data_IF_341441026558
#
_entry.id   IF_341441026558
#
_cell.length_a   1.000
_cell.length_b   1.000
_cell.length_c   1.000
_cell.angle_alpha   90.00
_cell.angle_beta   90.00
_cell.angle_gamma   90.00
#
_symmetry.space_group_name_H-M   'P 1'
#
loop_
_entity.id
_entity.type
_entity.pdbx_description
1 polymer ?
#
# COMPACT_ATOMS: atom_id res chain seq x y z
N UNK A 1 0.11 27.41 -29.41
CA UNK A 1 0.73 26.01 -29.04
C UNK A 1 1.43 26.25 -27.85
N UNK A 2 2.87 26.76 -26.75
CA UNK A 2 3.20 26.79 -26.28
C UNK A 2 2.90 27.60 -25.35
N UNK A 3 1.36 28.50 -25.08
CA UNK A 3 0.49 29.17 -23.95
C UNK A 3 -0.34 28.23 -23.91
N UNK A 4 -0.32 26.61 -24.30
CA UNK A 4 -1.12 25.69 -23.98
C UNK A 4 -0.19 24.29 -23.71
N UNK A 5 0.98 24.57 -22.65
CA UNK A 5 1.58 23.39 -22.66
C UNK A 5 2.57 22.61 -24.27
N UNK A 6 2.28 23.35 -24.83
CA UNK A 6 3.16 22.49 -26.54
C UNK A 6 4.23 23.07 -26.63
N UNK A 7 5.60 22.38 -26.42
CA UNK A 7 6.75 23.39 -26.91
C UNK A 7 6.80 22.72 -28.77
N UNK A 8 6.82 23.29 -29.04
CA UNK A 8 6.50 23.16 -30.85
C UNK A 8 7.88 22.90 -31.11
N UNK A 9 9.08 22.26 -31.03
CA UNK A 9 10.56 22.04 -31.88
C UNK A 9 10.90 22.58 -32.87
N UNK A 10 9.81 22.40 -33.88
CA UNK A 10 9.52 22.43 -35.55
C UNK A 10 8.46 22.72 -36.14
N UNK A 11 8.15 24.16 -36.97
CA UNK A 11 7.37 24.54 -37.13
C UNK A 11 6.35 23.44 -38.46
N UNK A 12 7.13 22.85 -39.58
CA UNK A 12 6.25 21.75 -39.94
C UNK A 12 5.38 21.03 -39.42
N UNK A 13 6.03 20.60 -37.75
CA UNK A 13 4.89 19.66 -37.33
C UNK A 13 3.51 20.42 -36.91
N UNK A 14 3.58 21.74 -36.47
CA UNK A 14 2.30 22.10 -36.60
C UNK A 14 1.23 21.31 -37.30
N UNK A 15 1.13 21.77 -38.66
CA UNK A 15 0.60 20.99 -39.82
C UNK A 15 0.20 19.43 -40.25
N UNK A 16 1.12 19.16 -39.57
CA UNK A 16 1.11 17.16 -39.46
C UNK A 16 0.43 16.57 -38.00
N UNK A 17 0.28 17.61 -36.94
CA UNK A 17 -0.14 16.95 -36.29
C UNK A 17 -1.65 17.49 -36.13
N UNK A 18 -1.90 18.19 -37.53
CA UNK A 18 -3.50 18.07 -38.02
C UNK A 18 -4.29 16.99 -38.79
N UNK A 19 -2.95 16.11 -39.35
CA UNK A 19 -3.40 15.31 -40.13
C UNK A 19 -3.09 13.94 -39.43
N UNK A 20 -2.85 13.82 -38.05
CA UNK A 20 -2.71 12.34 -37.45
C UNK A 20 -4.37 12.06 -36.90
N UNK A 21 -3.83 10.15 -38.03
CA UNK A 21 -5.08 9.77 -37.32
C UNK A 21 -4.91 8.42 -36.52
N UNK A 22 -3.17 8.11 -36.04
CA UNK A 22 -3.13 7.54 -34.51
C UNK A 22 -2.70 7.92 -34.08
N UNK A 23 -2.75 7.84 -32.98
CA UNK A 23 -1.93 8.47 -31.56
C UNK A 23 -1.66 7.37 -30.59
N UNK A 24 -0.27 7.16 -30.47
CA UNK A 24 0.05 6.31 -29.59
C UNK A 24 0.42 6.66 -28.58
N UNK A 25 0.67 6.83 -27.31
CA UNK A 25 0.44 7.55 -26.31
C UNK A 25 1.74 6.58 -25.27
N UNK A 26 2.10 6.68 -24.50
CA UNK A 26 2.52 5.88 -23.27
C UNK A 26 1.44 6.11 -22.11
N UNK A 27 1.67 5.25 -20.88
CA UNK A 27 0.78 5.24 -20.12
C UNK A 27 1.34 6.24 -18.79
N UNK A 28 2.35 5.69 -18.32
CA UNK A 28 2.73 6.53 -17.08
C UNK A 28 3.04 7.08 -17.30
N UNK A 29 3.18 8.60 -16.92
CA UNK A 29 3.31 10.02 -16.86
C UNK A 29 2.61 10.93 -18.10
N UNK A 30 1.85 10.05 -19.11
CA UNK A 30 1.48 10.94 -20.28
C UNK A 30 -0.61 10.54 -19.75
N UNK A 31 -1.01 9.51 -19.99
CA UNK A 31 -2.50 8.84 -19.53
C UNK A 31 -2.63 9.48 -18.26
N UNK A 32 -1.80 8.72 -17.36
CA UNK A 32 -1.57 8.82 -15.65
C UNK A 32 -0.20 10.09 -14.97
N UNK A 33 -0.69 10.97 -13.69
CA UNK A 33 -0.24 11.25 -13.17
C UNK A 33 1.03 10.89 -12.58
N UNK A 34 1.52 9.37 -12.96
CA UNK A 34 2.81 9.17 -11.93
C UNK A 34 3.08 8.60 -10.63
N UNK A 35 0.84 9.20 -9.83
CA UNK A 35 1.15 9.45 -8.59
C UNK A 35 0.22 8.16 -8.18
N UNK A 36 0.80 7.22 -7.16
CA UNK A 36 0.65 6.10 -7.38
C UNK A 36 0.23 5.95 -6.13
N UNK A 37 -1.33 6.01 -5.49
CA UNK A 37 -1.98 5.91 -4.38
C UNK A 37 -3.09 4.46 -3.90
N UNK A 38 -2.98 3.80 -3.06
CA UNK A 38 -3.89 2.81 -2.54
C UNK A 38 -5.28 3.55 -2.72
N UNK A 39 -5.97 2.98 -3.42
CA UNK A 39 -7.04 3.20 -3.68
C UNK A 39 -8.35 1.76 -2.71
N UNK A 40 -7.60 0.75 -2.51
CA UNK A 40 -8.49 -0.14 -2.01
C UNK A 40 -7.54 -1.55 -1.33
N UNK A 41 -8.00 -1.84 -0.33
CA UNK A 41 -7.75 -2.84 0.62
C UNK A 41 -8.48 -3.66 1.52
N UNK A 42 -7.87 -4.87 1.86
CA UNK A 42 -9.03 -5.52 2.42
C UNK A 42 -8.34 -6.38 3.61
N UNK A 43 -8.81 -7.15 4.69
CA UNK A 43 -8.96 -7.64 5.46
C UNK A 43 -9.40 -8.96 5.77
N UNK A 44 -9.33 -10.32 6.42
CA UNK A 44 -10.50 -11.22 6.74
C UNK A 44 -11.00 -10.91 8.02
N UNK A 45 -12.13 -10.87 7.84
CA UNK A 45 -13.41 -10.83 8.59
C UNK A 45 -13.36 -11.69 9.70
N UNK A 46 -13.75 -13.27 8.98
CA UNK A 46 -13.97 -14.34 9.36
C UNK A 46 -14.24 -15.64 8.44
N UNK A 47 -14.11 -16.67 8.94
CA UNK A 47 -13.39 -17.79 8.17
C UNK A 47 -14.59 -19.06 9.00
N UNK A 48 -15.40 -19.09 8.06
CA UNK A 48 -16.74 -20.12 8.60
C UNK A 48 -16.61 -21.34 7.74
N UNK A 49 -16.55 -22.62 8.06
CA UNK A 49 -16.82 -23.96 7.47
C UNK A 49 -16.62 -23.42 5.99
N UNK A 50 -14.79 -23.22 5.53
CA UNK A 50 -15.03 -22.88 3.95
C UNK A 50 -15.03 -21.29 3.55
N UNK A 51 -15.93 -20.36 3.72
CA UNK A 51 -16.35 -19.64 3.19
C UNK A 51 -15.53 -18.57 4.31
N UNK A 52 -15.19 -17.55 3.28
CA UNK A 52 -14.09 -16.48 4.36
C UNK A 52 -14.79 -14.93 3.65
N UNK A 53 -15.28 -14.24 4.66
CA UNK A 53 -16.08 -12.76 4.57
C UNK A 53 -14.30 -12.04 4.79
N UNK A 54 -14.66 -10.70 4.23
CA UNK A 54 -13.41 -9.85 3.88
C UNK A 54 -14.06 -8.70 4.39
N UNK A 55 -13.28 -7.99 4.77
CA UNK A 55 -13.69 -6.22 5.17
C UNK A 55 -12.79 -5.44 3.63
N UNK A 56 -14.00 -5.04 2.84
CA UNK A 56 -12.88 -3.87 1.92
C UNK A 56 -13.54 -2.69 2.61
N UNK A 57 -12.07 -2.18 2.26
CA UNK A 57 -11.58 -0.60 2.38
C UNK A 57 -11.04 0.31 1.26
N UNK A 58 -12.05 1.40 1.17
CA UNK A 58 -11.38 2.24 0.44
C UNK A 58 -10.80 3.23 0.93
N UNK A 59 -9.87 3.94 -0.06
CA UNK A 59 -8.94 4.85 1.02
C UNK A 59 -9.09 6.17 -0.37
N UNK A 60 -9.47 7.43 0.88
CA UNK A 60 -9.51 8.61 -0.11
C UNK A 60 -8.07 9.27 -0.38
N UNK A 61 -8.28 10.01 -1.48
CA UNK A 61 -7.01 10.52 -1.94
C UNK A 61 -6.13 9.99 -2.83
N UNK A 62 -5.67 10.99 -3.73
CA UNK A 62 -4.82 10.68 -5.41
C UNK A 62 -3.69 10.71 -5.54
N UNK A 63 -3.38 11.57 -4.30
CA UNK A 63 -1.51 12.00 -4.38
C UNK A 63 -0.64 11.66 -2.74
N UNK A 64 0.18 12.01 -2.53
CA UNK A 64 1.23 11.23 -1.73
C UNK A 64 0.78 12.49 -0.52
N UNK A 65 0.06 13.37 -0.35
CA UNK A 65 -0.90 13.81 0.66
C UNK A 65 -0.89 12.74 1.84
N UNK A 66 -0.37 12.71 3.15
CA UNK A 66 -0.77 11.78 4.38
C UNK A 66 -2.41 12.18 5.04
N UNK A 67 -3.02 13.17 4.37
CA UNK A 67 -4.30 13.25 4.82
C UNK A 67 -5.64 12.66 4.02
N UNK A 68 -6.46 11.81 4.56
CA UNK A 68 -7.11 11.10 3.94
C UNK A 68 -8.06 9.98 4.63
N UNK A 69 -9.17 10.08 4.50
CA UNK A 69 -10.07 9.57 5.52
C UNK A 69 -10.58 7.63 4.38
N UNK A 70 -10.54 6.55 5.68
CA UNK A 70 -11.14 5.35 5.33
C UNK A 70 -12.38 4.89 5.61
N UNK A 71 -12.80 4.50 4.70
CA UNK A 71 -14.03 4.37 4.24
C UNK A 71 -14.26 2.62 4.17
N UNK A 72 -15.37 1.87 5.16
CA UNK A 72 -16.21 0.85 5.03
C UNK A 72 -17.20 0.76 4.33
N UNK A 73 -17.58 0.20 3.04
CA UNK A 73 -19.14 0.05 2.68
C UNK A 73 -19.48 1.95 2.75
N UNK A 74 -18.73 2.71 2.02
CA UNK A 74 -18.52 4.22 1.95
C UNK A 74 -19.23 5.09 3.19
N UNK A 75 -18.87 4.13 4.60
CA UNK A 75 -18.70 4.59 5.95
C UNK A 75 -17.90 4.97 6.24
N UNK A 76 -17.44 6.10 6.96
CA UNK A 76 -16.28 6.54 7.38
C UNK A 76 -15.98 5.67 8.94
N UNK A 77 -14.78 4.71 9.07
CA UNK A 77 -14.55 4.05 10.17
C UNK A 77 -13.46 4.37 10.70
N UNK A 78 -12.85 4.07 12.41
CA UNK A 78 -12.13 4.16 12.99
C UNK A 78 -11.14 3.19 13.04
N UNK A 79 -10.20 3.11 12.59
CA UNK A 79 -9.13 1.63 11.97
C UNK A 79 -8.95 1.46 13.58
N UNK A 80 -8.89 1.72 14.78
CA UNK A 80 -8.57 1.10 15.61
C UNK A 80 -9.50 0.03 16.21
N UNK A 81 -10.84 0.02 15.79
CA UNK A 81 -11.51 -1.27 15.71
C UNK A 81 -11.13 -2.62 14.97
N UNK A 82 -10.14 -2.41 14.45
CA UNK A 82 -10.08 -3.74 13.45
C UNK A 82 -8.78 -4.17 13.89
N UNK A 83 -8.26 -5.20 14.99
CA UNK A 83 -7.08 -5.98 15.30
C UNK A 83 -5.94 -6.50 14.23
N UNK A 84 -6.66 -6.51 13.00
CA UNK A 84 -5.38 -6.91 11.91
C UNK A 84 -4.79 -5.52 11.25
N UNK A 85 -5.60 -4.23 11.23
CA UNK A 85 -5.04 -3.00 10.52
C UNK A 85 -3.80 -2.84 11.01
N UNK A 86 -3.23 -2.69 12.44
CA UNK A 86 -1.91 -2.37 13.63
C UNK A 86 -0.83 -3.32 12.68
N UNK A 87 -0.99 -4.73 11.93
CA UNK A 87 -0.24 -5.60 11.45
C UNK A 87 0.11 -5.40 10.22
N UNK A 88 -0.87 -4.93 9.41
CA UNK A 88 -1.09 -4.77 8.27
C UNK A 88 -0.46 -3.44 8.07
N UNK A 89 -0.12 -2.30 8.57
CA UNK A 89 0.12 -0.87 8.69
C UNK A 89 2.00 -1.64 9.01
N UNK A 90 1.92 -2.46 9.91
CA UNK A 90 3.65 -2.57 10.39
C UNK A 90 3.77 -3.16 9.59
N UNK A 91 3.87 -4.07 7.97
CA UNK A 91 3.92 -4.65 7.08
C UNK A 91 3.88 -4.04 6.20
N UNK A 92 3.55 -2.88 5.72
CA UNK A 92 3.59 -1.18 5.01
C UNK A 92 4.24 -0.51 5.28
N UNK A 93 5.22 -0.53 6.56
CA UNK A 93 5.61 0.32 7.14
C UNK A 93 7.52 -0.15 7.32
N UNK A 94 7.35 -1.55 7.57
CA UNK A 94 8.40 -2.40 7.95
C UNK A 94 9.23 -2.89 6.86
N UNK A 95 8.65 -3.47 5.76
CA UNK A 95 8.89 -3.91 4.33
C UNK A 95 8.58 -2.53 3.45
N UNK A 96 9.52 -1.70 3.67
CA UNK A 96 9.47 -0.82 3.06
C UNK A 96 10.78 0.08 2.42
N UNK A 97 11.36 0.41 2.05
CA UNK A 97 12.50 1.52 2.00
C UNK A 97 12.64 2.59 1.03
N UNK A 98 11.25 2.93 0.79
CA UNK A 98 10.89 4.44 0.17
C UNK A 98 10.09 5.34 1.35
N UNK A 99 10.21 6.60 1.02
CA UNK A 99 9.41 7.51 2.55
C UNK A 99 8.76 8.45 1.24
N UNK A 100 7.98 10.03 2.18
CA UNK A 100 7.80 10.85 1.67
C UNK A 100 8.64 11.84 2.34
N UNK A 101 8.94 13.02 1.73
CA UNK A 101 9.28 14.36 1.61
C UNK A 101 8.51 15.46 1.62
N UNK A 102 8.16 16.54 2.28
CA UNK A 102 7.56 17.30 2.17
C UNK A 102 8.45 18.47 1.79
N UNK A 103 8.66 18.78 0.14
CA UNK A 103 8.99 19.98 -0.27
C UNK A 103 8.65 21.34 0.04
N UNK A 104 9.23 21.93 0.55
CA UNK A 104 8.51 23.53 1.29
C UNK A 104 8.65 24.45 0.41
N UNK A 105 9.41 24.42 -0.81
CA UNK A 105 9.37 25.38 -2.58
C UNK A 105 8.03 25.03 -3.15
N UNK A 106 7.45 23.76 -2.89
CA UNK A 106 6.68 23.49 -3.86
C UNK A 106 4.94 23.44 -3.14
N UNK A 107 5.36 23.62 -1.87
CA UNK A 107 4.18 22.90 -0.59
C UNK A 107 3.71 22.22 -1.36
N UNK A 108 4.14 20.94 -1.29
CA UNK A 108 3.78 19.63 -1.70
C UNK A 108 4.30 18.06 -1.25
N UNK A 109 3.67 17.60 -1.22
CA UNK A 109 4.13 15.96 -0.53
C UNK A 109 5.15 15.00 -2.17
N UNK A 110 6.04 14.89 -1.86
CA UNK A 110 7.07 13.96 -3.19
C UNK A 110 7.69 12.83 -2.28
N UNK A 111 8.16 11.99 -3.55
CA UNK A 111 8.29 10.26 -3.44
C UNK A 111 9.64 10.69 -3.10
N UNK A 112 10.18 9.17 -1.83
CA UNK A 112 11.67 9.17 -1.93
C UNK A 112 11.40 7.77 -2.01
N UNK A 113 12.27 7.26 -3.57
CA UNK A 113 12.05 6.25 -3.15
C UNK A 113 10.90 5.64 -4.86
N UNK A 114 10.78 4.39 -4.79
CA UNK A 114 9.83 3.70 -5.36
C UNK A 114 8.06 4.63 -5.35
N UNK A 115 7.64 4.34 -6.57
CA UNK A 115 6.03 5.07 -6.63
C UNK A 115 5.20 4.06 -5.48
N UNK A 116 5.82 2.44 -6.08
CA UNK A 116 4.85 1.71 -4.92
C UNK A 116 4.76 1.80 -3.75
N UNK A 117 5.83 1.84 -3.50
CA UNK A 117 6.54 1.90 -2.01
C UNK A 117 5.67 3.50 -1.30
N UNK A 118 5.98 4.31 -1.71
CA UNK A 118 5.64 5.27 -1.28
C UNK A 118 4.01 5.26 -0.99
N UNK A 119 3.45 4.98 -2.08
CA UNK A 119 1.83 4.57 -1.71
C UNK A 119 1.40 3.84 -0.33
N UNK A 120 2.56 3.05 -0.40
CA UNK A 120 2.26 2.41 1.08
C UNK A 120 2.91 2.94 2.58
N UNK A 121 3.50 3.87 2.38
CA UNK A 121 3.87 4.93 3.27
C UNK A 121 2.83 5.72 3.87
N UNK A 122 2.13 6.61 2.67
CA UNK A 122 1.58 7.28 2.61
C UNK A 122 0.15 6.80 3.69
N UNK A 123 -0.11 5.14 3.02
CA UNK A 123 -1.60 4.37 3.67
C UNK A 123 -0.79 4.42 4.78
N UNK A 124 -0.31 4.09 5.10
CA UNK A 124 0.07 4.22 6.52
C UNK A 124 0.03 5.41 7.61
N UNK A 125 0.39 6.27 6.98
CA UNK A 125 -0.22 7.33 7.79
C UNK A 125 -1.56 8.12 7.86
N UNK A 126 -2.20 7.39 7.04
CA UNK A 126 -3.82 7.58 6.95
C UNK A 126 -4.61 6.74 7.81
N UNK A 127 -3.95 5.33 7.74
CA UNK A 127 -4.53 4.49 8.73
C UNK A 127 -4.26 4.73 9.86
N UNK A 128 -3.25 5.51 10.43
CA UNK A 128 -2.92 6.31 12.27
C UNK A 128 -3.36 5.04 13.19
N UNK A 129 -3.09 3.48 12.88
CA UNK A 129 -3.46 3.01 13.63
C UNK A 129 -3.34 2.83 15.21
N UNK A 130 -2.19 3.64 15.69
CA UNK A 130 -1.64 3.55 17.11
C UNK A 130 -2.59 5.26 17.55
N UNK A 131 -3.10 5.90 16.98
CA UNK A 131 -3.81 7.11 17.51
C UNK A 131 -2.67 8.12 17.82
N UNK A 132 -1.59 8.13 16.86
CA UNK A 132 -0.48 9.04 17.09
C UNK A 132 -1.37 10.28 16.86
N UNK A 133 -0.74 11.64 18.19
CA UNK A 133 -1.82 12.94 17.73
C UNK A 133 -0.80 13.51 16.64
N UNK A 134 -1.66 13.97 15.75
CA UNK A 134 -0.73 14.86 14.44
C UNK A 134 -1.04 15.67 14.42
N UNK A 135 -1.99 16.55 15.79
CA UNK A 135 -2.29 18.03 15.35
C UNK A 135 -1.35 18.73 16.07
N UNK A 136 -1.17 19.55 15.22
CA UNK A 136 0.55 20.80 15.61
C UNK A 136 1.78 20.44 15.46
N UNK A 137 1.89 19.34 14.56
CA UNK A 137 2.80 19.18 14.00
C UNK A 137 3.30 19.77 12.92
N UNK A 138 4.98 19.71 12.25
CA UNK A 138 5.12 20.41 11.21
C UNK A 138 5.10 20.01 10.21
N UNK A 139 4.21 20.46 8.73
CA UNK A 139 3.80 19.29 7.95
C UNK A 139 5.03 18.41 7.07
N UNK A 140 6.55 18.36 7.62
CA UNK A 140 7.28 17.79 7.19
C UNK A 140 7.53 16.89 7.80
N UNK A 141 7.73 16.59 9.31
CA UNK A 141 7.03 15.55 10.03
C UNK A 141 5.68 14.83 10.02
N UNK A 142 4.53 14.99 9.53
CA UNK A 142 3.52 14.58 9.14
C UNK A 142 3.54 13.71 8.09
N UNK A 143 4.89 13.75 7.25
CA UNK A 143 4.97 13.35 6.14
C UNK A 143 5.54 11.30 6.65
N UNK A 144 6.02 11.28 7.59
CA UNK A 144 6.39 10.08 8.19
C UNK A 144 6.15 9.87 9.74
N UNK A 145 5.27 10.37 10.25
CA UNK A 145 5.28 10.10 11.84
C UNK A 145 4.44 9.44 12.31
N UNK A 146 3.45 8.41 11.29
CA UNK A 146 2.85 7.36 12.01
C UNK A 146 3.86 5.72 11.67
N UNK A 147 4.95 6.32 10.25
CA UNK A 147 5.81 5.20 10.14
C UNK A 147 6.74 4.88 11.38
N UNK A 148 7.29 6.20 11.23
CA UNK A 148 8.51 6.61 12.43
C UNK A 148 7.80 5.66 13.91
N UNK A 149 6.55 6.03 14.09
CA UNK A 149 6.43 5.42 15.60
C UNK A 149 5.89 4.07 15.47
N UNK A 150 5.98 3.48 14.04
CA UNK A 150 5.87 1.75 13.87
C UNK A 150 7.27 1.20 14.03
N UNK A 151 8.38 1.97 12.94
CA UNK A 151 9.51 1.60 13.09
C UNK A 151 9.98 1.86 14.59
N UNK A 152 9.59 2.66 15.43
CA UNK A 152 10.27 2.32 16.93
C UNK A 152 9.80 1.06 17.30
N UNK A 153 8.90 0.00 17.30
CA UNK A 153 8.65 -0.98 17.56
C UNK A 153 9.34 -2.18 17.36
N UNK A 154 9.94 -1.72 16.15
CA UNK A 154 10.70 -3.13 15.40
C UNK A 154 12.19 -2.65 15.18
N UNK A 155 13.40 -3.40 15.49
CA UNK A 155 14.63 -3.85 14.94
C UNK A 155 14.45 -3.97 13.57
N UNK A 156 15.01 -3.56 12.40
CA UNK A 156 15.02 -3.91 10.99
C UNK A 156 16.39 -4.50 11.20
N UNK A 157 16.81 -5.77 10.79
CA UNK A 157 18.17 -6.40 10.74
C UNK A 157 18.83 -6.51 9.43
N UNK A 158 17.55 -7.31 8.64
CA UNK A 158 18.36 -7.31 6.86
C UNK A 158 16.94 -6.84 5.68
N UNK A 159 17.23 -6.48 4.99
CA UNK A 159 15.82 -6.74 3.45
C UNK A 159 16.35 -7.92 3.08
N UNK A 160 15.20 -9.17 2.26
CA UNK A 160 15.53 -9.77 1.34
C UNK A 160 14.87 -8.98 0.00
N UNK A 161 16.01 -8.55 -0.70
CA UNK A 161 15.86 -7.55 -1.98
C UNK A 161 14.83 -8.11 -3.22
N UNK A 162 13.89 -7.30 -3.54
CA UNK A 162 12.79 -8.44 -4.31
C UNK A 162 13.80 -8.61 -5.55
N UNK A 163 13.18 -10.10 -5.72
CA UNK A 163 13.62 -10.93 -6.75
C UNK A 163 12.76 -10.99 -8.09
N UNK A 164 12.62 -10.87 -9.11
CA UNK A 164 11.66 -11.05 -10.40
C UNK A 164 11.59 -12.64 -10.36
N UNK A 165 11.89 -13.56 -9.76
CA UNK A 165 11.45 -15.33 -9.93
C UNK A 165 10.60 -15.34 -8.62
N UNK A 166 10.93 -14.60 -7.55
CA UNK A 166 9.91 -14.60 -6.75
C UNK A 166 8.91 -13.55 -6.61
N UNK A 167 9.42 -12.80 -7.06
CA UNK A 167 7.58 -11.31 -7.63
C UNK A 167 7.57 -11.25 -6.04
N UNK A 168 8.60 -10.78 -5.10
CA UNK A 168 7.96 -10.50 -3.54
C UNK A 168 9.72 -10.18 -3.06
N UNK A 169 9.63 -9.54 -1.99
CA UNK A 169 10.60 -9.04 -0.77
C UNK A 169 10.11 -9.04 0.60
N UNK A 170 10.37 -9.37 1.23
CA UNK A 170 10.81 -9.42 2.75
C UNK A 170 11.72 -9.02 3.55
N UNK A 171 11.32 -9.01 4.79
CA UNK A 171 12.43 -7.77 5.91
C UNK A 171 12.73 -8.70 7.25
N UNK A 172 13.35 -9.09 7.59
CA UNK A 172 13.38 -9.45 9.19
C UNK A 172 13.47 -8.67 10.36
N UNK A 173 12.56 -9.09 11.12
CA UNK A 173 12.64 -7.73 11.70
C UNK A 173 12.24 -8.30 13.34
N UNK A 174 13.74 -7.97 14.30
CA UNK A 174 13.19 -8.50 15.90
C UNK A 174 12.35 -7.39 16.65
N UNK A 175 11.56 -7.79 17.51
CA UNK A 175 11.19 -6.83 18.39
C UNK A 175 11.76 -6.12 19.13
N UNK A 176 11.49 -4.61 19.19
CA UNK A 176 12.77 -4.29 20.34
C UNK A 176 12.34 -4.18 21.59
N UNK A 177 13.11 -4.21 22.56
CA UNK A 177 13.08 -5.08 23.89
C UNK A 177 12.08 -3.84 24.91
N UNK A 178 12.75 -2.61 24.40
CA UNK A 178 12.48 -1.37 24.97
C UNK A 178 11.24 -0.81 25.22
N UNK A 179 10.19 -0.92 25.12
CA UNK A 179 9.11 -0.27 24.28
C UNK A 179 7.90 -0.04 25.54
N UNK A 180 6.91 0.81 25.66
CA UNK A 180 5.52 1.15 26.73
C UNK A 180 4.28 -0.38 26.79
N UNK A 181 4.78 -0.80 25.20
CA UNK A 181 3.95 -1.55 24.76
C UNK A 181 4.79 -2.79 24.13
N UNK A 182 5.98 -3.41 24.93
CA UNK A 182 6.36 -4.95 24.51
C UNK A 182 4.96 -5.77 24.28
N UNK A 183 4.89 -6.48 22.84
CA UNK A 183 4.46 -7.36 23.10
C UNK A 183 4.52 -8.53 23.40
N UNK A 184 3.46 -9.30 23.80
CA UNK A 184 3.93 -10.50 24.85
C UNK A 184 4.75 -11.63 23.31
N UNK A 185 5.34 -10.89 22.50
CA UNK A 185 6.19 -12.17 21.29
C UNK A 185 7.62 -11.57 21.42
N UNK A 186 8.41 -12.35 22.04
CA UNK A 186 9.27 -11.86 21.61
C UNK A 186 10.52 -12.43 20.90
N UNK A 187 9.63 -13.26 19.44
CA UNK A 187 10.18 -13.70 18.53
C UNK A 187 10.36 -12.86 17.47
N UNK A 188 11.51 -13.01 16.70
CA UNK A 188 11.69 -12.42 15.01
C UNK A 188 10.54 -13.05 14.41
N UNK A 189 10.07 -11.45 13.47
CA UNK A 189 9.04 -12.08 12.57
C UNK A 189 9.85 -11.17 11.34
N UNK A 190 9.49 -12.26 10.05
CA UNK A 190 9.44 -11.55 8.29
C UNK A 190 8.19 -11.20 8.04
N UNK A 191 8.10 -9.92 7.42
CA UNK A 191 7.33 -9.21 6.81
C UNK A 191 7.68 -9.35 5.46
N UNK A 192 6.85 -9.69 4.70
CA UNK A 192 6.82 -10.21 3.50
C UNK A 192 5.68 -9.03 2.56
N UNK A 193 6.37 -9.10 1.23
CA UNK A 193 5.41 -7.98 0.14
C UNK A 193 5.71 -8.21 -0.93
N UNK A 194 4.58 -8.22 -1.78
CA UNK A 194 4.71 -8.76 -3.65
C UNK A 194 3.75 -9.46 -3.75
N UNK A 195 3.73 -9.82 -5.40
CA UNK A 195 2.37 -10.91 -5.98
C UNK A 195 1.61 -11.80 -5.77
N UNK A 196 0.46 -11.18 -5.24
CA UNK A 196 -0.27 -12.34 -4.45
C UNK A 196 -0.32 -13.63 -5.18
N UNK A 197 -0.30 -14.42 -6.07
CA UNK A 197 -0.56 -15.74 -6.24
C UNK A 197 1.16 -15.99 -5.62
N UNK A 198 1.98 -15.38 -5.98
CA UNK A 198 3.88 -16.20 -5.42
C UNK A 198 3.54 -16.59 -3.99
N UNK A 199 2.76 -15.10 -3.10
CA UNK A 199 2.43 -15.04 -1.92
C UNK A 199 1.67 -16.17 -1.89
N UNK A 200 0.52 -16.20 -2.05
CA UNK A 200 -0.62 -16.68 -1.56
C UNK A 200 0.24 -18.52 -1.60
N UNK A 201 0.82 -18.99 -2.55
CA UNK A 201 1.15 -20.11 -2.60
C UNK A 201 2.08 -20.79 -1.51
N UNK A 202 2.90 -19.64 -1.03
CA UNK A 202 3.68 -20.01 -0.11
C UNK A 202 3.28 -20.08 1.56
N UNK A 203 1.75 -19.77 1.51
CA UNK A 203 1.01 -19.57 2.77
C UNK A 203 0.61 -20.63 3.30
N UNK A 204 0.48 -21.34 4.33
CA UNK A 204 0.13 -22.03 4.82
C UNK A 204 -1.08 -21.75 6.19
N UNK A 205 -1.15 -20.74 6.43
CA UNK A 205 -1.61 -20.04 7.53
C UNK A 205 -2.64 -18.44 6.76
N UNK A 206 -3.90 -18.32 7.51
CA UNK A 206 -4.25 -16.85 7.11
C UNK A 206 -4.78 -16.39 8.60
N UNK A 207 -4.64 -14.64 8.71
CA UNK A 207 -5.18 -14.20 9.84
C UNK A 207 -6.34 -14.04 10.11
N UNK A 208 -7.26 -13.92 10.96
CA UNK A 208 -8.66 -13.11 11.26
C UNK A 208 -8.80 -12.42 12.35
N UNK A 209 -8.35 -11.31 12.05
CA UNK A 209 -8.17 -10.56 13.39
C UNK A 209 -6.95 -10.94 14.60
N UNK A 210 -6.85 -10.95 15.75
CA UNK A 210 -6.05 -11.64 16.38
C UNK A 210 -5.53 -13.06 15.84
N UNK A 211 -6.28 -13.58 15.58
CA UNK A 211 -6.55 -15.31 15.60
C UNK A 211 -5.58 -16.01 14.03
N UNK A 212 -4.35 -17.07 14.55
CA UNK A 212 -3.96 -17.77 13.17
C UNK A 212 -4.81 -18.56 12.77
N UNK A 213 -5.67 -19.01 11.46
CA UNK A 213 -6.16 -20.21 11.11
C UNK A 213 -5.24 -20.84 9.87
N UNK A 214 -5.63 -22.10 9.84
CA UNK A 214 -5.03 -23.03 8.54
C UNK A 214 -5.57 -22.31 7.15
N UNK A 215 -5.03 -21.97 6.25
CA UNK A 215 -5.52 -21.64 4.88
C UNK A 215 -6.09 -22.72 4.03
N UNK A 216 -7.27 -22.78 3.82
CA UNK A 216 -8.08 -24.45 3.35
C UNK A 216 -7.89 -23.69 1.66
N UNK A 217 -8.16 -24.85 0.71
CA UNK A 217 -7.87 -24.29 -0.73
C UNK A 217 -9.05 -23.33 -1.38
N UNK A 218 -10.19 -23.94 -0.50
CA UNK A 218 -11.28 -23.07 -0.70
C UNK A 218 -11.34 -21.06 -0.47
N UNK A 219 -10.68 -21.65 0.56
CA UNK A 219 -10.55 -19.95 0.74
C UNK A 219 -9.59 -19.37 0.00
N UNK A 220 -8.23 -19.86 -0.30
CA UNK A 220 -6.79 -19.75 -1.05
C UNK A 220 -7.84 -18.88 -2.39
N UNK A 221 -8.49 -19.51 -2.82
CA UNK A 221 -9.32 -19.61 -4.07
C UNK A 221 -10.18 -18.25 -3.68
N UNK A 222 -10.88 -18.14 -3.04
CA UNK A 222 -11.68 -16.93 -2.83
C UNK A 222 -11.24 -15.83 -2.70
N UNK A 223 -10.14 -15.57 -1.88
CA UNK A 223 -9.21 -14.42 -1.92
C UNK A 223 -8.25 -14.14 -3.49
N UNK A 224 -8.18 -15.16 -4.06
CA UNK A 224 -7.55 -15.08 -5.63
C UNK A 224 -8.73 -14.13 -6.51
N UNK A 225 -9.77 -14.91 -6.23
CA UNK A 225 -10.91 -14.08 -7.21
C UNK A 225 -11.13 -12.72 -6.75
N UNK A 226 -10.78 -12.34 -5.67
CA UNK A 226 -11.60 -11.04 -4.96
C UNK A 226 -10.08 -10.28 -5.37
N UNK A 227 -9.02 -10.55 -5.81
CA UNK A 227 -7.77 -9.97 -6.40
C UNK A 227 -7.77 -9.99 -7.72
N UNK A 228 -8.42 -10.81 -8.43
CA UNK A 228 -8.39 -10.87 -9.87
C UNK A 228 -9.89 -9.42 -10.22
N UNK A 229 -11.13 -9.54 -9.40
CA UNK A 229 -11.81 -8.99 -9.50
C UNK A 229 -11.40 -7.58 -9.49
N UNK A 230 -10.15 -7.03 -8.36
CA UNK A 230 -9.73 -5.76 -8.23
C UNK A 230 -8.47 -5.83 -9.72
N UNK A 231 -7.92 -6.83 -10.07
CA UNK A 231 -7.22 -6.34 -11.36
C UNK A 231 -8.03 -6.17 -12.68
N UNK A 232 -9.14 -6.77 -12.99
CA UNK A 232 -9.98 -6.66 -13.77
C UNK A 232 -10.96 -5.60 -13.86
N UNK A 233 -10.62 -4.68 -13.22
CA UNK A 233 -11.20 -3.40 -13.51
C UNK A 233 -12.26 -2.45 -13.62
N UNK A 234 -13.62 -2.77 -13.20
CA UNK A 234 -14.38 -1.51 -13.25
C UNK A 234 -14.19 -0.24 -12.22
N UNK A 235 -12.89 -0.26 -11.74
CA UNK A 235 -12.31 0.81 -11.05
C UNK A 235 -11.63 1.20 -11.64
N UNK A 236 -11.57 1.42 -13.25
CA UNK A 236 -10.60 1.69 -13.84
C UNK A 236 -11.35 3.28 -14.22
N UNK A 237 -12.19 2.94 -14.54
CA UNK A 237 -13.31 4.59 -15.02
C UNK A 237 -13.71 5.22 -14.79
N UNK A 238 -13.72 5.62 -13.80
CA UNK A 238 -13.81 6.83 -12.90
C UNK A 238 -13.49 7.87 -12.39
N UNK A 239 -11.85 7.86 -12.85
CA UNK A 239 -11.32 8.74 -12.27
C UNK A 239 -9.51 8.70 -12.67
N UNK A 240 -9.15 9.48 -13.56
CA UNK A 240 -7.64 9.17 -14.21
C UNK A 240 -6.38 9.43 -13.19
N UNK A 241 -6.29 8.19 -12.16
CA UNK A 241 -4.79 8.02 -11.66
C UNK A 241 -4.36 6.48 -11.88
N UNK A 242 -2.86 6.53 -11.87
CA UNK A 242 -2.85 5.09 -11.76
C UNK A 242 -3.00 4.53 -10.07
N UNK A 243 -3.91 3.61 -10.20
CA UNK A 243 -4.00 3.55 -8.78
C UNK A 243 -3.21 1.75 -8.16
N UNK A 244 -2.75 2.16 -7.30
CA UNK A 244 -2.49 0.77 -6.68
C UNK A 244 -3.23 0.27 -5.99
N UNK A 245 -3.56 -1.47 -6.38
CA UNK A 245 -4.24 -1.85 -5.16
C UNK A 245 -3.32 -2.28 -4.61
N UNK A 246 -3.36 -2.15 -2.91
CA UNK A 246 -2.82 -2.57 -1.72
C UNK A 246 -4.06 -3.99 -1.27
N UNK A 247 -4.40 -4.39 -2.02
CA UNK A 247 -5.07 -5.85 -1.86
C UNK A 247 -3.87 -7.06 -2.49
N UNK A 248 -3.68 -7.62 -1.14
CA UNK A 248 -2.58 -8.04 -0.77
C UNK A 248 -1.38 -8.00 -0.36
N UNK A 249 -0.91 -7.19 0.77
CA UNK A 249 0.37 -7.32 1.95
C UNK A 249 -0.79 -8.59 3.10
N UNK A 250 -1.05 -9.48 2.56
CA UNK A 250 -1.09 -10.94 4.03
C UNK A 250 0.16 -10.91 4.41
N UNK A 251 0.12 -10.45 5.54
CA UNK A 251 0.74 -11.11 6.95
C UNK A 251 1.17 -12.32 6.74
N UNK A 252 1.98 -12.90 6.02
CA UNK A 252 2.36 -14.51 6.93
C UNK A 252 3.63 -14.09 7.99
N UNK A 253 3.41 -14.75 9.20
CA UNK A 253 4.31 -15.31 9.61
C UNK A 253 5.24 -16.62 8.67
N UNK A 254 6.20 -16.69 8.49
CA UNK A 254 6.71 -17.47 7.67
C UNK A 254 7.33 -17.75 9.00
N UNK A 255 7.08 -18.89 9.95
CA UNK A 255 8.01 -19.36 11.10
C UNK A 255 8.31 -20.57 10.36
N UNK A 256 9.69 -20.44 9.91
CA UNK A 256 10.30 -21.61 9.81
C UNK A 256 10.82 -22.33 10.77
N UNK A 257 10.12 -23.68 11.05
CA UNK A 257 10.78 -24.45 11.98
C UNK A 257 12.25 -24.75 11.92
#
# INVERSE_FOLDING_TARGET
MAKKNAIVRSLPSVETLGCTSVICSDKTGTLTTNQMSVHKFFILSDVRRDHATFHEFEVEGTTYTPSGDITLNGVKVDTKEFDALPELATICAMCNDSSVDYNTARDAYEKVGESTETALTVLVEKLNVFGTNLAGKPKSELANACNDVIKSHFNKEFTLEFSRDRKSMSVYCTPRIDGPNSVHEKNPKMFVKGAPEGIIDRCNFIRVGNKKQPLTPKTKQQILDLVKTYGTGSCWLGTGGLRCFAGVHFVLWVHWK
#
